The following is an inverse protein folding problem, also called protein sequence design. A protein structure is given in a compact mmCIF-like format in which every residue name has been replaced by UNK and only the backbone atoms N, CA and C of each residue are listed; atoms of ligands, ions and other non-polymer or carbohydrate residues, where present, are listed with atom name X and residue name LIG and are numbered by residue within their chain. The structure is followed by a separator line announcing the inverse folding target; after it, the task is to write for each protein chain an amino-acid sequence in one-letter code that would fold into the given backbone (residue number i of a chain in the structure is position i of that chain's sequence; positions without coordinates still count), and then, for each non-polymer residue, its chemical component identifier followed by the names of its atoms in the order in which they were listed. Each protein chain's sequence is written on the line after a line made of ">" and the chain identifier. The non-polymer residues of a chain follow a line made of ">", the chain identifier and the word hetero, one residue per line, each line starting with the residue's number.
data_IF_090810772258
#
_entry.id   IF_090810772258
#
_cell.length_a   1.000
_cell.length_b   1.000
_cell.length_c   1.000
_cell.angle_alpha   90.00
_cell.angle_beta   90.00
_cell.angle_gamma   90.00
#
_symmetry.space_group_name_H-M   'P 1'
#
loop_
_entity.id
_entity.type
_entity.pdbx_description
1 polymer ?
#
# COMPACT_ATOMS: atom_id res chain seq x y z
N UNK A 1 6.35 -5.93 20.85
CA UNK A 1 4.95 -6.06 20.84
C UNK A 1 5.31 -7.83 20.67
N UNK A 2 5.61 -7.95 19.45
CA UNK A 2 6.15 -10.17 19.29
C UNK A 2 6.92 -10.38 19.94
N UNK A 3 7.72 -9.86 20.70
CA UNK A 3 8.84 -10.66 21.39
C UNK A 3 7.91 -10.93 22.74
N UNK A 4 7.36 -10.19 23.29
CA UNK A 4 6.45 -10.37 24.58
C UNK A 4 5.12 -11.32 24.23
N UNK A 5 4.93 -11.65 23.15
CA UNK A 5 4.02 -13.10 22.48
C UNK A 5 2.44 -12.30 22.75
N UNK A 6 2.81 -11.05 22.34
CA UNK A 6 1.37 -10.60 21.59
C UNK A 6 1.06 -11.36 20.19
N UNK A 7 -0.52 -11.27 19.84
CA UNK A 7 -0.48 -11.58 19.04
C UNK A 7 -0.55 -10.58 17.60
N UNK A 8 0.67 -10.45 16.92
CA UNK A 8 1.17 -9.54 15.97
C UNK A 8 1.17 -10.44 14.61
N UNK A 9 0.76 -9.56 13.80
CA UNK A 9 0.80 -10.41 12.11
C UNK A 9 1.88 -9.75 11.40
N UNK A 10 2.56 -11.55 11.56
CA UNK A 10 4.36 -11.05 10.97
C UNK A 10 4.33 -10.50 10.03
N UNK A 11 5.63 -9.72 9.76
CA UNK A 11 6.12 -8.53 8.83
C UNK A 11 7.52 -8.70 8.78
N UNK A 12 8.02 -7.96 8.27
CA UNK A 12 9.86 -7.24 7.63
C UNK A 12 9.60 -5.51 8.21
N UNK A 13 11.29 -5.15 8.63
CA UNK A 13 11.08 -4.02 8.35
C UNK A 13 12.28 -3.81 7.19
N UNK A 14 12.35 -2.33 6.51
CA UNK A 14 13.48 -2.14 5.60
C UNK A 14 13.65 -1.39 6.84
N UNK A 15 15.19 -1.08 6.82
CA UNK A 15 15.96 0.04 7.78
C UNK A 15 15.83 1.61 7.16
N UNK A 16 16.05 2.21 8.20
CA UNK A 16 16.51 3.50 7.43
C UNK A 16 17.56 3.82 7.16
N UNK A 17 19.09 2.63 7.44
CA UNK A 17 19.68 3.07 6.42
C UNK A 17 20.07 2.29 5.17
N UNK A 18 18.45 1.55 4.62
CA UNK A 18 18.70 1.27 3.11
C UNK A 18 17.61 2.57 2.33
N UNK A 19 16.81 3.53 3.40
CA UNK A 19 16.90 4.32 3.20
C UNK A 19 17.60 5.41 3.05
N UNK A 20 18.58 6.05 3.52
CA UNK A 20 19.49 6.87 3.53
C UNK A 20 20.54 6.54 2.01
N UNK A 21 21.21 4.95 1.89
CA UNK A 21 21.73 4.40 0.94
C UNK A 21 20.72 4.20 0.21
N UNK A 22 19.59 4.61 -0.49
CA UNK A 22 18.46 4.56 -1.79
C UNK A 22 18.85 5.74 -2.00
N UNK A 23 18.97 7.11 -1.57
CA UNK A 23 19.34 8.17 -1.55
C UNK A 23 20.50 8.75 -2.24
N UNK A 24 21.41 8.33 -1.46
CA UNK A 24 22.71 8.29 -2.05
C UNK A 24 22.80 7.44 -3.29
N UNK A 25 22.18 6.18 -3.58
CA UNK A 25 21.86 5.74 -5.23
C UNK A 25 21.21 6.40 -5.73
N UNK A 26 21.01 7.66 -6.42
CA UNK A 26 20.07 8.62 -6.72
C UNK A 26 18.28 8.25 -6.43
N UNK A 27 18.02 7.41 -5.50
CA UNK A 27 16.41 6.71 -5.55
C UNK A 27 16.92 5.78 -6.50
N UNK A 28 17.69 5.39 -6.61
CA UNK A 28 17.62 3.14 -6.61
C UNK A 28 18.12 2.51 -5.32
N UNK A 29 16.99 1.31 -5.23
CA UNK A 29 17.72 0.42 -4.41
C UNK A 29 18.79 0.25 -4.40
N UNK A 30 20.08 -0.36 -2.67
CA UNK A 30 21.37 -0.22 -2.55
C UNK A 30 21.21 -1.91 -3.49
N UNK A 31 22.21 -2.54 -3.64
CA UNK A 31 22.19 -3.77 -4.37
C UNK A 31 22.07 -4.98 -3.10
N UNK A 32 21.66 -6.12 -3.78
CA UNK A 32 21.05 -7.01 -2.23
C UNK A 32 19.68 -6.79 -1.48
N UNK A 33 19.29 -5.43 -1.79
CA UNK A 33 17.64 -4.84 -0.72
C UNK A 33 16.84 -5.29 -0.95
N UNK A 34 16.81 -5.99 -2.45
CA UNK A 34 15.97 -5.89 -2.93
C UNK A 34 15.80 -7.98 -2.87
N UNK A 35 16.45 -8.58 -2.99
CA UNK A 35 16.46 -9.67 -2.56
C UNK A 35 16.80 -10.29 -1.05
N UNK A 36 16.60 -9.53 0.14
CA UNK A 36 16.54 -9.27 1.64
C UNK A 36 15.05 -9.56 1.76
N UNK A 37 14.21 -8.24 1.04
CA UNK A 37 12.44 -8.11 1.06
C UNK A 37 12.28 -9.27 0.75
N UNK A 38 12.56 -9.66 -0.44
CA UNK A 38 11.49 -11.22 -0.76
C UNK A 38 12.07 -12.43 -0.36
N UNK A 39 12.86 -12.69 0.59
CA UNK A 39 13.66 -13.90 1.04
C UNK A 39 12.29 -13.54 2.49
N UNK A 40 12.45 -12.79 3.22
CA UNK A 40 11.99 -11.97 4.32
C UNK A 40 10.14 -12.21 4.48
N UNK A 41 10.14 -12.32 2.89
CA UNK A 41 8.72 -12.06 2.49
C UNK A 41 8.15 -13.34 2.31
N UNK A 42 8.83 -14.28 1.86
CA UNK A 42 9.10 -15.79 1.88
C UNK A 42 8.81 -16.51 3.37
N UNK A 43 9.47 -16.04 4.52
CA UNK A 43 9.40 -15.95 5.60
C UNK A 43 8.10 -15.88 6.27
N UNK A 44 7.54 -15.04 5.97
CA UNK A 44 5.96 -14.46 6.17
C UNK A 44 5.27 -15.20 5.36
N UNK A 45 5.09 -15.47 4.42
CA UNK A 45 4.30 -16.85 3.41
C UNK A 45 4.22 -18.20 4.23
N UNK A 46 5.72 -18.59 4.92
CA UNK A 46 5.76 -19.72 5.30
C UNK A 46 5.20 -19.77 7.01
N UNK A 47 5.05 -18.36 7.67
CA UNK A 47 4.17 -18.08 8.91
C UNK A 47 2.77 -18.33 8.73
N UNK A 48 2.41 -17.81 7.53
CA UNK A 48 0.69 -17.62 7.44
C UNK A 48 0.07 -18.35 6.88
N UNK A 49 0.96 -18.83 6.26
CA UNK A 49 0.27 -20.19 5.25
C UNK A 49 -0.58 -19.92 3.79
N UNK A 50 0.26 -18.91 3.58
CA UNK A 50 -0.41 -18.47 2.12
C UNK A 50 0.09 -17.49 1.32
N UNK A 51 -0.03 -17.37 -0.50
CA UNK A 51 1.80 -16.91 -1.03
C UNK A 51 1.33 -15.71 -1.45
N UNK A 52 2.19 -14.87 -1.71
CA UNK A 52 2.09 -13.52 -2.25
C UNK A 52 2.04 -13.47 -3.86
N UNK A 53 0.83 -12.91 -4.52
CA UNK A 53 0.50 -13.09 -5.54
C UNK A 53 -0.54 -14.25 -5.85
N UNK A 54 -0.33 -14.94 -4.62
CA UNK A 54 -0.98 -16.34 -5.55
C UNK A 54 -2.48 -16.06 -5.81
N UNK A 55 -3.27 -16.54 -6.74
CA UNK A 55 -4.88 -16.29 -7.23
C UNK A 55 -5.92 -17.02 -6.47
N UNK A 56 -5.33 -18.10 -4.96
CA UNK A 56 -6.49 -18.93 -4.94
C UNK A 56 -6.25 -18.37 -2.83
N UNK A 57 -5.13 -18.24 -2.83
CA UNK A 57 -4.35 -18.07 -1.41
C UNK A 57 -3.74 -16.95 -1.55
N UNK A 58 -4.18 -15.97 -1.32
CA UNK A 58 -3.13 -14.62 -1.16
C UNK A 58 -2.75 -13.98 -0.12
N UNK A 59 -1.51 -14.32 -0.19
CA UNK A 59 -0.89 -13.33 1.05
C UNK A 59 -2.01 -11.68 0.56
N UNK A 60 -2.11 -11.04 1.55
CA UNK A 60 -1.83 -9.39 1.29
C UNK A 60 -1.35 -8.81 2.16
N UNK A 61 -0.48 -7.58 2.40
CA UNK A 61 -0.10 -7.19 2.91
C UNK A 61 0.04 -5.40 3.26
N UNK A 62 -0.06 -5.07 4.57
CA UNK A 62 0.33 -3.53 4.64
C UNK A 62 1.52 -2.67 4.68
N UNK A 63 1.81 -1.71 3.88
CA UNK A 63 2.92 -0.98 4.00
C UNK A 63 3.08 0.17 4.52
N UNK A 64 3.81 0.52 5.71
CA UNK A 64 4.07 1.75 6.60
C UNK A 64 5.03 2.11 6.65
N UNK A 65 5.07 4.24 6.71
CA UNK A 65 6.27 4.57 6.94
C UNK A 65 6.72 4.53 8.48
N UNK A 66 7.80 4.37 8.84
CA UNK A 66 8.12 4.37 9.75
C UNK A 66 9.55 4.78 10.29
N UNK A 67 9.20 6.11 11.16
CA UNK A 67 10.55 7.18 11.40
C UNK A 67 10.83 7.23 13.34
N UNK A 68 11.97 7.46 13.72
CA UNK A 68 12.85 7.11 15.06
C UNK A 68 11.97 7.80 15.91
N UNK A 69 11.74 9.37 15.43
CA UNK A 69 10.39 10.62 15.91
C UNK A 69 8.94 10.60 15.51
N UNK A 70 8.15 10.72 16.28
CA UNK A 70 6.76 11.01 15.40
C UNK A 70 6.42 12.26 14.14
N UNK A 71 6.01 11.74 13.01
CA UNK A 71 6.73 12.72 11.61
C UNK A 71 5.59 12.52 10.90
N UNK A 72 4.84 13.90 11.64
CA UNK A 72 3.47 14.07 10.64
C UNK A 72 3.74 14.38 9.15
N UNK A 73 2.71 14.04 8.30
CA UNK A 73 3.21 14.00 6.77
C UNK A 73 3.99 13.06 5.88
N UNK A 74 4.89 12.20 7.19
CA UNK A 74 5.55 10.95 5.95
C UNK A 74 4.27 10.10 5.07
N UNK A 75 4.53 8.94 4.09
CA UNK A 75 3.30 8.77 4.22
C UNK A 75 2.46 8.07 4.46
N UNK A 76 1.52 8.25 4.23
CA UNK A 76 0.23 7.09 4.79
C UNK A 76 0.02 6.15 4.62
N UNK A 77 -0.62 5.00 5.29
CA UNK A 77 -0.78 3.64 5.09
C UNK A 77 -1.56 2.92 3.88
N UNK A 78 -0.87 2.16 3.00
CA UNK A 78 -1.30 1.13 1.90
C UNK A 78 -1.68 -0.08 2.73
N UNK A 79 -2.73 -0.61 2.41
CA UNK A 79 -3.40 -1.62 2.60
C UNK A 79 -3.87 -2.62 1.90
N UNK A 80 -3.67 -3.88 2.38
CA UNK A 80 -4.58 -4.89 1.00
C UNK A 80 -3.58 -4.76 -0.20
N UNK A 81 -2.07 -4.26 -0.16
CA UNK A 81 -1.15 -4.97 -1.29
C UNK A 81 -1.05 -5.75 -1.83
N UNK A 82 -1.04 -6.37 -2.82
CA UNK A 82 -0.98 -7.27 -3.36
C UNK A 82 -2.40 -7.65 -4.21
N UNK A 83 -3.28 -7.01 -4.00
CA UNK A 83 -4.54 -7.26 -4.45
C UNK A 83 -4.82 -6.88 -6.38
N UNK A 84 -5.32 -7.53 -6.96
CA UNK A 84 -5.38 -7.39 -8.44
C UNK A 84 -6.79 -7.86 -8.98
N UNK A 85 -6.89 -8.80 -10.81
CA UNK A 85 -8.03 -9.09 -11.09
C UNK A 85 -8.11 -10.27 -10.80
N UNK A 86 -6.42 -11.47 -10.42
CA UNK A 86 -6.78 -12.60 -9.90
C UNK A 86 -6.94 -12.65 -8.22
N UNK A 87 -6.16 -12.30 -7.95
CA UNK A 87 -5.82 -12.76 -6.16
C UNK A 87 -7.30 -11.66 -5.88
N UNK A 88 -8.17 -11.11 -6.36
CA UNK A 88 -9.26 -10.79 -5.71
C UNK A 88 -10.34 -11.94 -5.84
N UNK A 89 -10.63 -12.31 -6.77
CA UNK A 89 -11.29 -13.43 -6.57
C UNK A 89 -11.09 -14.49 -6.14
N UNK A 90 -9.67 -15.16 -5.91
CA UNK A 90 -9.06 -15.95 -4.74
C UNK A 90 -9.21 -15.53 -3.21
N UNK A 91 -9.19 -13.98 -2.68
CA UNK A 91 -9.93 -13.37 -1.38
C UNK A 91 -11.33 -13.61 -1.44
N UNK A 92 -12.39 -13.15 -2.81
CA UNK A 92 -13.74 -13.34 -2.37
C UNK A 92 -13.99 -15.20 -2.20
N UNK A 93 -13.67 -16.26 -2.60
CA UNK A 93 -13.71 -17.91 -2.73
C UNK A 93 -13.16 -17.99 -1.10
N UNK A 94 -11.81 -17.48 -0.79
CA UNK A 94 -11.70 -17.99 0.60
C UNK A 94 -12.96 -16.94 2.14
N UNK A 95 -12.67 -15.79 1.88
CA UNK A 95 -14.27 -15.47 2.66
C UNK A 95 -15.68 -15.89 2.58
N UNK A 96 -15.81 -16.35 1.61
CA UNK A 96 -17.27 -16.30 0.92
C UNK A 96 -18.12 -14.93 0.82
N UNK A 97 -16.94 -14.04 0.32
CA UNK A 97 -18.23 -12.72 0.58
C UNK A 97 -17.12 -11.81 -0.81
N UNK A 98 -18.01 -11.63 -1.87
CA UNK A 98 -17.41 -11.16 -2.99
C UNK A 98 -17.47 -9.83 -3.22
N UNK A 99 -18.47 -8.94 -2.40
CA UNK A 99 -18.61 -7.79 -2.26
C UNK A 99 -17.12 -7.27 -1.04
N UNK A 100 -16.89 -7.92 -0.19
CA UNK A 100 -15.82 -7.44 0.86
C UNK A 100 -14.78 -7.42 -0.02
N UNK A 101 -14.43 -8.69 -0.95
CA UNK A 101 -13.03 -8.81 -1.79
C UNK A 101 -13.03 -7.55 -2.29
N UNK A 102 -14.48 -7.17 -3.17
CA UNK A 102 -14.15 -5.88 -4.41
C UNK A 102 -14.21 -4.66 -3.59
N UNK A 103 -14.89 -4.44 -2.23
CA UNK A 103 -14.23 -3.17 -1.71
C UNK A 103 -13.02 -3.34 -1.05
N UNK A 104 -12.72 -4.19 -0.69
CA UNK A 104 -11.06 -4.32 -0.38
C UNK A 104 -10.21 -3.73 -1.42
N UNK A 105 -10.43 -4.47 -2.43
CA UNK A 105 -9.86 -4.25 -4.11
C UNK A 105 -10.36 -2.35 -4.60
N UNK A 106 -11.46 -1.74 -4.17
CA UNK A 106 -11.49 -0.31 -4.63
C UNK A 106 -10.30 0.35 -3.68
N UNK A 107 -10.30 -0.01 -2.35
CA UNK A 107 -9.81 0.86 -1.50
C UNK A 107 -8.14 0.80 -1.59
N UNK A 108 -7.81 -0.67 -1.68
CA UNK A 108 -6.22 -0.81 -2.33
C UNK A 108 -6.02 -0.18 -3.54
N UNK A 109 -6.89 0.06 -4.54
CA UNK A 109 -6.62 1.12 -5.89
C UNK A 109 -6.46 2.37 -5.45
N UNK A 110 -7.73 3.57 -4.75
CA UNK A 110 -7.59 4.42 -4.30
C UNK A 110 -6.51 4.64 -3.44
N UNK A 111 -5.91 3.63 -2.75
CA UNK A 111 -4.90 4.42 -1.20
C UNK A 111 -4.02 4.03 -2.12
N UNK A 112 -3.82 3.33 -3.16
CA UNK A 112 -2.51 3.02 -3.73
C UNK A 112 -1.76 4.57 -4.72
N UNK A 113 -3.29 4.65 -5.65
CA UNK A 113 -3.26 5.47 -6.78
C UNK A 113 -3.24 7.05 -5.67
N UNK A 114 -3.51 7.52 -4.82
CA UNK A 114 -3.43 8.38 -3.77
C UNK A 114 -1.71 8.56 -3.07
N UNK A 115 -1.37 7.45 -2.61
CA UNK A 115 -0.37 7.49 -1.46
C UNK A 115 1.12 7.66 -2.76
N UNK A 116 1.11 6.08 -3.45
CA UNK A 116 1.93 5.62 -4.00
C UNK A 116 2.35 6.53 -4.96
N UNK A 117 1.08 6.89 -6.21
CA UNK A 117 1.06 7.32 -7.34
C UNK A 117 0.87 8.83 -7.66
N UNK A 118 0.79 9.56 -6.52
CA UNK A 118 0.17 10.96 -5.74
C UNK A 118 -0.95 11.46 -6.57
N UNK A 119 -2.06 10.74 -6.72
CA UNK A 119 -3.45 11.49 -7.36
C UNK A 119 -3.81 11.77 -6.62
N UNK A 120 -4.56 12.87 -6.97
CA UNK A 120 -5.29 13.83 -5.55
C UNK A 120 -6.40 13.17 -5.54
N UNK A 121 -6.66 12.94 -4.42
CA UNK A 121 -7.60 12.25 -3.37
C UNK A 121 -9.21 12.80 -4.31
N UNK A 122 -9.46 13.64 -4.29
CA UNK A 122 -10.82 14.15 -4.48
C UNK A 122 -11.82 13.75 -5.88
N UNK A 123 -10.41 13.53 -6.46
CA UNK A 123 -10.97 12.73 -8.34
C UNK A 123 -11.27 11.16 -7.54
N UNK A 124 -10.84 10.04 -6.54
CA UNK A 124 -11.35 9.33 -6.13
C UNK A 124 -13.01 8.98 -5.62
N UNK A 125 -12.86 10.22 -4.15
CA UNK A 125 -14.38 10.61 -4.16
C UNK A 125 -15.61 11.26 -4.84
N UNK A 126 -15.09 11.65 -5.59
CA UNK A 126 -16.25 11.94 -6.92
C UNK A 126 -16.68 10.80 -7.34
N UNK A 127 -15.62 9.76 -7.72
CA UNK A 127 -16.19 8.25 -8.20
C UNK A 127 -17.34 7.73 -7.66
N UNK A 128 -17.17 7.74 -6.02
CA UNK A 128 -17.43 7.08 -4.85
C UNK A 128 -18.82 7.86 -5.21
N UNK A 129 -19.18 9.07 -4.68
CA UNK A 129 -20.57 9.80 -4.77
C UNK A 129 -21.30 9.48 -6.01
N UNK A 130 -20.66 9.60 -7.28
CA UNK A 130 -21.38 9.27 -8.71
C UNK A 130 -22.14 8.07 -8.44
N UNK A 131 -21.20 6.87 -7.97
CA UNK A 131 -22.07 5.90 -7.69
C UNK A 131 -22.72 5.41 -6.53
N UNK A 132 -22.32 5.83 -5.58
CA UNK A 132 -23.50 6.20 -4.44
C UNK A 132 -24.85 6.96 -4.26
N UNK A 133 -24.78 7.77 -5.21
CA UNK A 133 -26.03 8.79 -5.73
C UNK A 133 -26.61 8.08 -6.82
N UNK A 134 -26.34 6.58 -7.46
CA UNK A 134 -27.35 5.79 -7.92
C UNK A 134 -27.71 4.82 -6.73
N UNK A 135 -27.24 4.48 -6.23
CA UNK A 135 -28.35 3.60 -4.70
C UNK A 135 -29.44 4.25 -4.05
N UNK A 136 -30.17 3.83 -3.76
CA UNK A 136 -31.28 4.49 -2.62
C UNK A 136 -31.54 5.14 -0.78
N UNK A 137 -29.94 4.79 -0.68
CA UNK A 137 -29.46 5.38 0.65
C UNK A 137 -28.40 6.15 0.51
N UNK A 138 -27.23 6.37 -0.41
CA UNK A 138 -26.69 7.19 -0.92
C UNK A 138 -25.27 6.94 -0.28
N UNK A 139 -24.81 5.45 0.82
CA UNK A 139 -24.01 5.00 1.11
C UNK A 139 -22.95 4.28 0.70
N UNK A 140 -22.46 4.35 1.30
CA UNK A 140 -20.84 3.20 0.88
C UNK A 140 -21.81 1.71 0.95
N UNK A 141 -22.30 1.48 1.70
CA UNK A 141 -22.69 -0.10 2.34
C UNK A 141 -23.78 -0.16 1.41
N UNK A 142 -24.50 0.80 0.62
CA UNK A 142 -25.44 0.37 -0.34
C UNK A 142 -24.87 -0.28 -1.74
N UNK A 143 -23.54 -0.12 -2.20
CA UNK A 143 -22.56 -0.95 -3.33
C UNK A 143 -22.91 -2.38 -3.17
N UNK A 144 -23.30 -2.41 -4.36
CA UNK A 144 -22.98 -3.95 -4.33
C UNK A 144 -21.68 -4.30 -5.81
N UNK A 145 -21.51 -5.96 -5.49
CA UNK A 145 -20.50 -6.29 -6.77
C UNK A 145 -20.51 -5.47 -7.84
N UNK A 146 -21.18 -5.21 -8.48
CA UNK A 146 -21.70 -4.76 -9.77
C UNK A 146 -20.84 -2.88 -9.52
N UNK A 147 -21.96 -2.59 -8.67
CA UNK A 147 -21.16 -0.88 -8.61
C UNK A 147 -19.33 -0.63 -8.22
N UNK A 148 -19.58 -1.74 -7.65
CA UNK A 148 -17.85 -1.82 -6.82
C UNK A 148 -16.92 -2.02 -8.28
N UNK A 149 -17.33 -3.14 -9.06
CA UNK A 149 -16.50 -3.12 -9.89
C UNK A 149 -16.20 -2.08 -11.20
N UNK A 150 -17.36 -1.50 -11.07
CA UNK A 150 -17.61 -0.07 -12.30
C UNK A 150 -16.72 1.44 -11.40
N UNK A 151 -16.23 1.21 -10.12
CA UNK A 151 -15.65 1.75 -9.18
C UNK A 151 -14.47 1.88 -9.50
N UNK A 152 -13.92 0.28 -9.31
CA UNK A 152 -12.10 -0.27 -9.62
C UNK A 152 -11.77 0.28 -10.89
N UNK A 153 -12.72 0.17 -12.09
CA UNK A 153 -12.38 0.51 -13.16
C UNK A 153 -11.90 2.38 -13.01
N UNK A 154 -13.22 2.73 -13.06
CA UNK A 154 -12.93 3.73 -12.81
C UNK A 154 -11.85 5.10 -12.21
N UNK A 155 -11.20 4.57 -10.96
CA UNK A 155 -10.15 4.41 -10.13
C UNK A 155 -8.88 3.98 -11.01
N UNK A 156 -8.96 2.87 -12.01
CA UNK A 156 -7.15 2.94 -12.70
C UNK A 156 -7.82 3.83 -13.49
N UNK A 157 -9.02 3.85 -14.52
CA UNK A 157 -8.94 5.00 -15.52
C UNK A 157 -8.37 6.12 -15.35
N UNK A 158 -8.74 7.08 -13.60
CA UNK A 158 -7.96 7.89 -12.97
C UNK A 158 -6.64 7.87 -13.34
N UNK A 159 -5.86 6.97 -12.44
CA UNK A 159 -4.84 6.23 -12.24
C UNK A 159 -3.67 6.68 -13.76
N UNK A 160 -4.38 6.32 -14.76
CA UNK A 160 -3.97 5.66 -16.14
C UNK A 160 -3.77 7.68 -16.98
N UNK A 161 -4.76 7.85 -16.12
CA UNK A 161 -4.53 9.60 -17.04
C UNK A 161 -3.65 10.57 -16.39
N UNK A 162 -3.19 10.21 -15.50
CA UNK A 162 -1.76 10.67 -14.59
C UNK A 162 -0.75 10.16 -15.41
N UNK A 163 -0.80 9.30 -16.90
CA UNK A 163 0.70 8.33 -17.17
C UNK A 163 1.21 7.41 -16.25
N UNK A 164 0.45 6.62 -15.21
CA UNK A 164 0.80 5.99 -14.18
C UNK A 164 -0.19 4.64 -14.35
N UNK A 165 0.33 3.54 -13.62
CA UNK A 165 -0.62 2.51 -13.63
C UNK A 165 -0.53 1.84 -11.94
N UNK A 166 -1.43 1.02 -11.50
CA UNK A 166 -0.90 0.16 -10.31
C UNK A 166 -0.45 -1.15 -11.58
N UNK A 167 0.69 -1.59 -10.73
CA UNK A 167 1.22 -2.68 -10.93
C UNK A 167 0.43 -3.79 -11.16
N UNK A 168 0.23 -4.51 -12.07
CA UNK A 168 -0.35 -6.06 -12.16
C UNK A 168 0.02 -6.80 -10.90
N UNK A 169 1.45 -7.28 -11.34
CA UNK A 169 2.65 -7.77 -10.33
C UNK A 169 2.37 -7.42 -9.17
N UNK A 170 2.13 -8.00 -7.96
CA UNK A 170 2.00 -7.82 -6.43
C UNK A 170 3.87 -7.48 -6.03
N UNK A 171 4.89 -8.24 -6.91
CA UNK A 171 6.11 -7.75 -6.49
C UNK A 171 6.53 -6.57 -6.54
N UNK A 172 6.02 -5.89 -7.62
CA UNK A 172 6.29 -4.37 -8.29
C UNK A 172 5.60 -3.52 -7.85
N UNK A 173 4.18 -3.97 -7.25
CA UNK A 173 3.25 -3.11 -6.27
C UNK A 173 4.11 -2.62 -5.07
N UNK A 174 4.42 -4.03 -4.60
CA UNK A 174 5.52 -3.72 -3.12
C UNK A 174 6.67 -2.86 -3.26
N UNK A 175 7.42 -3.27 -4.40
CA UNK A 175 8.81 -2.30 -4.58
C UNK A 175 8.28 -1.04 -5.36
N UNK A 176 7.45 -0.63 -5.70
CA UNK A 176 6.87 0.67 -5.90
C UNK A 176 6.74 1.32 -4.71
N UNK A 177 5.38 0.78 -3.69
CA UNK A 177 5.42 1.46 -2.59
C UNK A 177 6.29 1.70 -1.36
N UNK A 178 7.56 0.59 -0.92
CA UNK A 178 8.85 1.00 -0.66
C UNK A 178 9.49 1.88 -0.91
N UNK A 179 9.60 2.28 -2.86
CA UNK A 179 10.22 3.66 -3.06
C UNK A 179 9.30 4.81 -2.49
N UNK A 180 7.79 4.89 -2.36
CA UNK A 180 7.28 5.82 -2.14
C UNK A 180 7.16 6.04 -1.49
N UNK A 181 7.81 5.54 -0.15
CA UNK A 181 7.82 5.44 1.53
C UNK A 181 9.33 6.16 1.83
N UNK A 182 10.31 5.42 0.84
CA UNK A 182 11.56 6.72 0.97
C UNK A 182 11.43 7.93 0.57
N UNK A 183 10.65 7.97 -0.72
CA UNK A 183 10.79 9.40 -1.02
C UNK A 183 10.02 10.21 -0.07
N UNK A 184 8.80 9.87 0.09
CA UNK A 184 7.90 10.35 1.29
C UNK A 184 8.90 11.35 2.78
N UNK A 185 10.09 10.54 2.53
CA UNK A 185 10.84 11.34 3.57
C UNK A 185 11.27 12.94 3.01
N UNK A 186 11.28 13.07 1.95
CA UNK A 186 11.68 14.18 1.07
C UNK A 186 10.55 14.75 1.01
N UNK A 187 9.61 14.93 1.32
CA UNK A 187 8.16 15.47 1.13
C UNK A 187 8.20 16.67 2.06
N UNK A 188 8.01 17.93 1.21
CA UNK A 188 7.68 19.37 1.67
C UNK A 188 6.95 19.23 3.11
N UNK A 189 6.16 18.49 3.46
CA UNK A 189 5.39 18.61 4.99
C UNK A 189 6.76 17.76 5.57
N UNK A 190 6.78 16.88 4.87
CA UNK A 190 8.12 16.20 6.29
C UNK A 190 9.22 17.07 6.70
N UNK A 191 10.08 17.52 5.78
CA UNK A 191 10.85 18.36 5.58
C UNK A 191 10.77 19.72 6.28
N UNK A 192 9.60 20.43 6.21
CA UNK A 192 8.97 21.48 6.37
C UNK A 192 9.08 21.33 8.52
N UNK A 193 8.18 20.25 8.79
CA UNK A 193 8.08 19.52 10.19
C UNK A 193 9.65 18.83 10.77
N UNK A 194 10.55 18.32 9.97
CA UNK A 194 11.92 18.42 10.69
C UNK A 194 12.78 19.80 10.84
N UNK A 195 12.33 20.58 10.46
CA UNK A 195 13.18 22.19 9.80
C UNK A 195 12.45 22.71 11.61
N UNK A 196 11.40 22.77 12.02
CA UNK A 196 10.95 23.23 12.52
C UNK A 196 11.41 22.53 14.29
N UNK A 197 11.25 21.09 14.18
CA UNK A 197 11.42 20.34 15.04
C UNK A 197 13.08 20.27 15.72
N UNK A 198 14.51 20.55 14.38
CA UNK A 198 15.52 20.32 14.64
C UNK A 198 15.76 18.62 14.40
N UNK A 199 14.65 18.38 13.99
CA UNK A 199 15.27 16.56 13.24
C UNK A 199 16.50 16.34 12.37
N UNK A 200 17.74 15.86 12.30
CA UNK A 200 18.20 15.37 11.54
C UNK A 200 17.58 15.19 9.94
N UNK A 201 17.96 15.35 8.66
CA UNK A 201 17.58 14.32 7.64
C UNK A 201 18.17 13.69 6.96
N UNK A 202 19.36 13.37 7.82
CA UNK A 202 20.13 11.54 7.70
C UNK A 202 19.70 10.55 8.39
N UNK A 203 18.27 10.45 9.54
CA UNK A 203 17.92 9.95 10.28
C UNK A 203 16.96 8.68 8.99
N UNK A 204 16.55 9.32 8.06
CA UNK A 204 16.06 8.48 7.06
C UNK A 204 14.73 7.51 8.00
N UNK A 205 13.78 7.18 6.58
CA UNK A 205 12.33 6.20 7.40
C UNK A 205 12.43 4.89 7.21
N UNK A 206 12.04 4.13 8.25
CA UNK A 206 12.03 2.59 7.60
C UNK A 206 11.22 2.35 6.97
N UNK A 207 10.60 1.01 6.91
CA UNK A 207 9.47 0.79 5.47
C UNK A 207 9.33 -0.75 6.25
N UNK A 208 7.62 -0.56 7.08
CA UNK A 208 7.15 -1.69 7.87
C UNK A 208 6.19 -2.48 6.82
N UNK A 209 6.06 -3.42 6.63
CA UNK A 209 5.70 -4.26 5.47
C UNK A 209 5.20 -5.83 6.37
N UNK A 210 3.94 -5.49 6.65
CA UNK A 210 3.14 -6.41 7.61
C UNK A 210 1.69 -7.18 6.40
N UNK A 211 1.07 -8.83 7.35
CA UNK A 211 0.56 -9.32 6.79
C UNK A 211 -0.91 -9.07 7.63
#
# INVERSE_FOLDING_TARGET
>A
MTQAGLPVPPGLIVTTEACNAYYANNKQFPDGMWEQVTDALQEIEKKVGKKFGDEKNPLLVSVRSGAAFSMPGMMDTVLNLGLNEETVTGLAEQTGDLRFALDAYRRFASLFGEIVIGVAHEKFERVMDRFKAQTKGGKDTDLKPAELRGIIAAEKEIILAEQHAIPDDPYEQLRVAIGAVFNSWMGRRACDYRRINRIPDDLGTAVNVQA
#
